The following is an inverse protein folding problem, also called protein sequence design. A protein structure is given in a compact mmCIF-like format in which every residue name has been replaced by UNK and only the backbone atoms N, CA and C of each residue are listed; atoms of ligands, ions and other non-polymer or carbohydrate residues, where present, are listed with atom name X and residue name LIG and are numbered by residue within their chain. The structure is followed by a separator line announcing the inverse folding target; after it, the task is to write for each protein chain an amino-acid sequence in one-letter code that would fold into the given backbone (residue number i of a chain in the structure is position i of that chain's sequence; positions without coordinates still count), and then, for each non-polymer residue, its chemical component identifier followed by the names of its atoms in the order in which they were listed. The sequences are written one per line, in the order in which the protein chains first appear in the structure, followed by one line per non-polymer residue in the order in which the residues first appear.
data_IF_011107141506
#
_entry.id   IF_011107141506
#
_cell.length_a   1.000
_cell.length_b   1.000
_cell.length_c   1.000
_cell.angle_alpha   90.00
_cell.angle_beta   90.00
_cell.angle_gamma   90.00
#
_symmetry.space_group_name_H-M   'P 1'
#
loop_
_entity.id
_entity.type
_entity.pdbx_description
1 polymer ?
#
# COMPACT_ATOMS: atom_id res chain seq x y z
N UNK A 1 -5.11 -29.67 -14.77
CA UNK A 1 -4.13 -30.08 -14.03
C UNK A 1 -3.85 -28.30 -13.86
N UNK A 2 -3.43 -28.41 -12.16
CA UNK A 2 -3.36 -27.10 -11.32
C UNK A 2 -1.74 -27.14 -11.01
N UNK A 3 -0.78 -26.67 -12.33
CA UNK A 3 -0.04 -26.28 -11.51
C UNK A 3 0.39 -25.76 -10.32
N UNK A 4 1.35 -26.25 -9.48
CA UNK A 4 1.48 -26.19 -8.15
C UNK A 4 2.72 -24.79 -7.94
N UNK A 5 2.19 -23.42 -8.73
CA UNK A 5 3.50 -22.29 -8.09
C UNK A 5 4.35 -22.87 -7.52
N UNK A 6 5.68 -23.25 -7.68
CA UNK A 6 7.21 -22.76 -6.85
C UNK A 6 7.74 -21.48 -5.58
N UNK A 7 6.83 -21.38 -4.84
CA UNK A 7 6.87 -20.47 -4.19
C UNK A 7 8.02 -20.89 -2.66
N UNK A 8 9.01 -20.39 -3.07
CA UNK A 8 10.23 -20.90 -2.71
C UNK A 8 10.59 -19.66 -1.23
N UNK A 9 10.46 -20.38 -0.14
CA UNK A 9 9.95 -19.65 1.22
C UNK A 9 11.88 -19.60 1.93
N UNK A 10 12.08 -18.36 2.14
CA UNK A 10 13.20 -17.51 2.44
C UNK A 10 13.54 -18.19 3.88
N UNK A 11 14.26 -19.59 4.04
CA UNK A 11 14.84 -20.27 4.96
C UNK A 11 15.72 -19.26 6.18
N UNK A 12 15.39 -19.04 6.90
CA UNK A 12 16.09 -17.82 7.51
C UNK A 12 15.96 -16.53 7.33
N UNK A 13 15.02 -15.74 8.55
CA UNK A 13 15.45 -13.96 8.24
C UNK A 13 16.59 -13.53 7.46
N UNK A 14 16.89 -13.61 6.26
CA UNK A 14 17.77 -13.34 5.68
C UNK A 14 17.44 -12.05 4.86
N UNK A 15 17.29 -10.95 5.48
CA UNK A 15 16.93 -9.47 5.20
C UNK A 15 18.12 -9.79 3.78
N UNK A 16 17.54 -9.04 2.11
CA UNK A 16 18.73 -9.02 1.50
C UNK A 16 19.53 -7.83 1.84
N UNK A 17 20.96 -8.52 1.86
CA UNK A 17 22.26 -7.54 2.23
C UNK A 17 21.71 -5.67 1.79
N UNK A 18 21.53 -5.51 1.20
CA UNK A 18 21.17 -4.39 0.24
C UNK A 18 20.08 -3.51 1.59
N UNK A 19 19.34 -4.41 2.06
CA UNK A 19 17.93 -3.58 2.84
C UNK A 19 18.69 -3.54 4.41
N UNK A 20 19.86 -4.42 4.60
CA UNK A 20 20.22 -4.48 6.13
C UNK A 20 21.09 -3.01 6.59
N UNK A 21 21.61 -2.44 5.40
CA UNK A 21 22.24 -1.43 5.91
C UNK A 21 22.13 0.80 5.30
N UNK A 22 21.03 0.21 5.45
CA UNK A 22 20.00 1.21 5.48
C UNK A 22 19.66 2.33 6.41
N UNK A 23 20.47 3.37 6.78
CA UNK A 23 20.02 4.89 7.94
C UNK A 23 18.55 4.51 8.29
N UNK A 24 17.34 4.35 7.98
CA UNK A 24 16.30 4.72 7.70
C UNK A 24 15.71 3.38 8.28
N UNK A 25 16.40 1.83 8.58
CA UNK A 25 15.92 0.35 8.83
C UNK A 25 16.08 0.58 9.85
N UNK A 26 17.48 1.30 10.44
CA UNK A 26 18.22 1.45 11.79
C UNK A 26 17.28 1.96 12.47
N UNK A 27 17.21 3.45 12.32
CA UNK A 27 16.19 4.16 12.84
C UNK A 27 14.42 3.87 13.24
N UNK A 28 14.02 3.17 12.01
CA UNK A 28 12.73 2.38 12.26
C UNK A 28 12.89 1.46 13.32
N UNK A 29 13.80 0.82 13.49
CA UNK A 29 14.43 0.01 14.43
C UNK A 29 14.64 0.19 15.59
N UNK A 30 15.00 0.93 16.00
CA UNK A 30 15.90 2.23 17.06
C UNK A 30 13.99 2.71 17.77
N UNK A 31 13.57 3.34 16.71
CA UNK A 31 12.38 3.77 17.12
C UNK A 31 11.07 2.99 17.72
N UNK A 32 11.42 1.61 17.09
CA UNK A 32 10.30 0.36 17.40
C UNK A 32 10.27 0.10 18.84
N UNK A 33 11.71 -0.01 19.50
CA UNK A 33 12.58 -0.84 19.99
C UNK A 33 12.02 0.54 21.35
N UNK A 34 12.63 1.89 20.93
CA UNK A 34 12.51 3.09 22.18
C UNK A 34 11.25 3.42 22.66
N UNK A 35 10.13 3.36 21.38
CA UNK A 35 8.60 3.20 22.01
C UNK A 35 8.24 2.37 22.89
N UNK A 36 8.93 1.20 22.57
CA UNK A 36 8.61 -0.22 23.49
C UNK A 36 8.70 0.10 25.02
N UNK A 37 10.20 0.27 25.27
CA UNK A 37 10.47 0.42 26.54
C UNK A 37 10.44 1.29 27.22
N UNK A 38 8.97 2.33 26.98
CA UNK A 38 8.57 3.49 27.58
C UNK A 38 6.71 2.62 28.16
N UNK A 39 7.06 1.26 27.88
CA UNK A 39 5.60 0.66 28.39
C UNK A 39 5.38 -0.66 29.36
N UNK A 40 7.09 -0.58 29.88
CA UNK A 40 6.81 -1.70 30.72
C UNK A 40 6.19 -1.41 31.71
N UNK A 41 4.88 -2.55 32.64
CA UNK A 41 4.42 -2.39 33.86
C UNK A 41 3.05 -1.79 33.53
N UNK A 42 2.27 -0.99 32.82
CA UNK A 42 1.13 -0.94 32.21
C UNK A 42 0.35 -1.66 31.78
N UNK A 43 -0.65 -1.10 32.24
CA UNK A 43 -1.93 -2.14 31.86
C UNK A 43 -2.68 -2.04 30.26
N UNK A 44 -2.62 -2.91 29.63
CA UNK A 44 -2.72 -3.44 28.41
C UNK A 44 -4.35 -4.22 28.01
N UNK A 45 -5.04 -3.09 27.21
CA UNK A 45 -5.85 -3.72 26.72
C UNK A 45 -6.54 -3.99 25.35
N UNK A 46 -5.95 -5.71 24.55
CA UNK A 46 -6.51 -6.04 23.68
C UNK A 46 -7.05 -5.53 22.57
N UNK A 47 -7.14 -5.35 21.56
CA UNK A 47 -8.29 -5.45 20.49
C UNK A 47 -8.78 -6.52 20.26
N UNK A 48 -9.78 -6.85 20.72
CA UNK A 48 -10.79 -8.09 20.32
C UNK A 48 -10.29 -8.41 18.29
N UNK A 49 -9.49 -9.31 17.83
CA UNK A 49 -9.53 -10.23 16.60
C UNK A 49 -10.82 -10.10 16.09
N UNK A 50 -11.55 -8.80 15.81
CA UNK A 50 -12.68 -8.94 15.15
C UNK A 50 -12.06 -9.49 13.79
N UNK A 51 -12.34 -10.45 12.93
CA UNK A 51 -11.88 -10.47 11.76
C UNK A 51 -12.46 -9.27 11.03
N UNK A 52 -11.66 -8.77 10.48
CA UNK A 52 -12.12 -7.87 9.70
C UNK A 52 -13.07 -8.25 8.25
N UNK A 53 -14.07 -8.53 8.98
CA UNK A 53 -14.86 -8.67 7.44
C UNK A 53 -14.70 -7.29 6.76
N UNK A 54 -13.26 -7.41 6.02
CA UNK A 54 -13.61 -6.14 4.81
C UNK A 54 -14.92 -6.61 4.13
N UNK A 55 -15.86 -5.77 4.69
CA UNK A 55 -17.38 -5.73 3.51
C UNK A 55 -16.91 -4.84 2.28
N UNK A 56 -16.14 -5.01 1.49
CA UNK A 56 -16.17 -5.11 0.33
C UNK A 56 -17.24 -5.98 -0.44
N UNK A 57 -18.80 -5.93 0.20
CA UNK A 57 -19.28 -6.20 -0.57
C UNK A 57 -20.21 -5.09 -0.90
N UNK A 58 -19.29 -3.98 -1.86
CA UNK A 58 -20.60 -3.40 -2.66
C UNK A 58 -20.80 -3.81 -4.07
N UNK A 59 -22.01 -5.01 -3.61
CA UNK A 59 -22.57 -5.11 -5.27
C UNK A 59 -23.27 -3.79 -5.60
N UNK A 60 -22.59 -3.04 -5.79
CA UNK A 60 -23.00 -2.07 -6.87
C UNK A 60 -23.29 -2.65 -8.56
N UNK A 61 -24.73 -3.00 -8.46
CA UNK A 61 -25.55 -3.26 -9.68
C UNK A 61 -24.64 -2.14 -11.07
N UNK A 62 -23.85 -2.64 -11.53
CA UNK A 62 -23.31 -2.14 -12.71
C UNK A 62 -24.36 -1.44 -13.68
N UNK A 63 -24.61 0.00 -13.37
CA UNK A 63 -25.60 0.29 -14.43
C UNK A 63 -24.68 0.73 -15.78
N UNK A 64 -25.21 -0.60 -16.86
CA UNK A 64 -24.60 0.21 -17.88
C UNK A 64 -25.38 0.84 -18.88
N UNK A 65 -25.09 1.85 -18.92
CA UNK A 65 -25.45 3.24 -19.94
C UNK A 65 -24.45 3.25 -21.08
N UNK A 66 -24.98 3.16 -22.04
CA UNK A 66 -24.04 3.10 -23.09
C UNK A 66 -23.40 4.78 -23.57
N UNK A 67 -22.65 5.24 -23.57
CA UNK A 67 -21.75 6.19 -24.21
C UNK A 67 -21.32 5.73 -25.49
N UNK A 68 -22.39 5.97 -26.17
CA UNK A 68 -22.07 6.06 -27.83
C UNK A 68 -21.51 7.08 -28.14
N UNK A 69 -20.70 6.38 -29.08
CA UNK A 69 -20.39 7.28 -30.12
C UNK A 69 -18.59 7.93 -30.14
N UNK A 70 -17.51 7.58 -30.77
CA UNK A 70 -16.41 7.74 -31.81
C UNK A 70 -15.65 8.73 -31.10
N UNK A 71 -15.79 9.43 -29.97
CA UNK A 71 -14.49 10.39 -29.57
C UNK A 71 -13.63 10.01 -28.57
N UNK A 72 -14.23 8.91 -27.89
CA UNK A 72 -13.39 8.03 -26.71
C UNK A 72 -12.63 6.81 -27.21
N UNK A 73 -12.58 7.03 -28.46
CA UNK A 73 -12.31 5.68 -29.12
C UNK A 73 -10.58 6.24 -29.62
N UNK A 74 -10.19 7.65 -29.94
CA UNK A 74 -9.01 8.41 -30.01
C UNK A 74 -7.79 8.37 -28.63
N UNK A 75 -8.30 7.91 -27.77
CA UNK A 75 -8.05 8.17 -26.18
C UNK A 75 -7.20 6.55 -25.61
N UNK A 76 -8.20 6.09 -26.54
CA UNK A 76 -8.01 3.92 -26.08
C UNK A 76 -6.97 3.57 -27.11
N UNK A 77 -5.89 2.87 -26.22
CA UNK A 77 -4.26 2.19 -26.70
C UNK A 77 -4.73 1.12 -26.34
N UNK A 78 -4.98 0.15 -27.97
CA UNK A 78 -4.69 -1.59 -27.19
C UNK A 78 -3.70 -1.59 -27.13
N UNK A 79 -3.62 -3.18 -25.89
CA UNK A 79 -1.88 -3.48 -25.57
C UNK A 79 -1.91 -5.07 -26.22
N UNK A 80 -0.16 -4.94 -26.20
CA UNK A 80 0.07 -6.19 -27.06
C UNK A 80 1.44 -6.68 -26.25
N UNK A 81 1.00 -8.06 -25.19
CA UNK A 81 1.89 -8.22 -24.30
C UNK A 81 3.62 -8.07 -25.06
N UNK A 82 4.62 -8.01 -24.45
CA UNK A 82 5.96 -7.94 -24.46
C UNK A 82 6.32 -8.69 -23.66
N UNK A 83 6.89 -10.16 -23.88
CA UNK A 83 7.77 -10.70 -23.48
C UNK A 83 9.07 -10.98 -23.36
N UNK A 84 9.76 -10.59 -22.53
CA UNK A 84 11.51 -9.71 -22.52
C UNK A 84 11.90 -9.97 -21.02
N UNK A 85 11.33 -11.05 -20.31
CA UNK A 85 11.91 -11.46 -19.09
C UNK A 85 12.14 -9.99 -17.83
N UNK A 86 11.46 -9.27 -18.31
CA UNK A 86 11.82 -7.95 -17.58
C UNK A 86 11.20 -7.96 -15.93
N UNK A 87 11.78 -7.94 -15.15
CA UNK A 87 11.81 -8.33 -13.56
C UNK A 87 10.42 -7.40 -13.42
N UNK A 88 9.98 -8.06 -12.45
CA UNK A 88 8.35 -7.36 -11.75
C UNK A 88 8.40 -6.88 -10.59
N UNK A 89 8.80 -5.89 -9.80
CA UNK A 89 8.72 -5.75 -8.62
C UNK A 89 7.45 -5.41 -7.42
N UNK A 90 6.51 -6.09 -7.09
CA UNK A 90 5.33 -4.96 -6.26
C UNK A 90 5.72 -4.53 -4.43
N UNK A 91 5.25 -4.07 -4.09
CA UNK A 91 5.82 -3.42 -2.63
C UNK A 91 3.93 -2.80 -1.97
N UNK A 92 3.80 -3.79 -1.53
CA UNK A 92 3.03 -3.03 -0.48
C UNK A 92 3.23 -3.24 1.16
N UNK A 93 2.39 -2.01 2.36
CA UNK A 93 2.82 -2.06 3.96
C UNK A 93 1.50 -2.09 4.15
N UNK A 94 1.09 -2.62 5.71
CA UNK A 94 -0.30 -2.67 6.62
C UNK A 94 0.48 -2.17 8.04
N UNK A 95 -0.23 -1.62 8.53
CA UNK A 95 -0.34 -1.42 9.57
C UNK A 95 -1.68 -1.84 11.02
N UNK A 96 -1.51 -2.31 12.05
CA UNK A 96 -2.46 -3.19 12.71
C UNK A 96 -2.41 -2.50 14.59
N UNK A 97 -3.56 -1.80 14.59
CA UNK A 97 -3.96 -1.80 16.10
C UNK A 97 -3.74 -2.73 16.90
N UNK A 98 -2.70 -2.79 18.35
CA UNK A 98 -3.61 -3.99 18.74
C UNK A 98 -3.90 -3.94 20.36
N UNK A 99 -4.16 -2.90 20.71
CA UNK A 99 -5.01 -2.75 21.97
C UNK A 99 -4.19 -1.43 22.15
N UNK A 100 -4.67 -1.02 23.14
CA UNK A 100 -4.84 0.15 24.15
C UNK A 100 -3.91 -0.22 25.04
N UNK A 101 -3.47 1.00 25.57
CA UNK A 101 -2.78 1.13 27.50
C UNK A 101 -3.06 2.47 27.86
N UNK A 102 -3.03 2.66 29.40
CA UNK A 102 -3.58 3.94 29.66
C UNK A 102 -3.10 5.16 29.22
N UNK A 103 -1.66 5.43 28.20
CA UNK A 103 -1.06 6.84 27.97
C UNK A 103 -1.03 6.40 26.19
N UNK A 104 -1.30 5.71 25.82
CA UNK A 104 -1.83 4.97 24.30
C UNK A 104 -2.24 4.32 23.39
N UNK A 105 -1.54 3.59 22.51
CA UNK A 105 -1.87 2.82 21.65
C UNK A 105 -0.77 1.82 21.33
N UNK A 106 -1.10 0.72 21.02
CA UNK A 106 -0.16 -0.14 20.34
C UNK A 106 -0.01 -0.76 19.13
N UNK A 107 0.85 -0.55 18.17
CA UNK A 107 0.32 -0.96 16.92
C UNK A 107 1.95 -1.44 16.37
N UNK A 108 1.55 -2.53 15.14
CA UNK A 108 2.38 -3.15 14.37
C UNK A 108 2.44 -2.71 13.10
N UNK A 109 3.50 -2.60 12.75
CA UNK A 109 3.63 -2.12 10.90
C UNK A 109 4.19 -3.50 10.24
N UNK A 110 3.81 -3.66 8.93
CA UNK A 110 4.81 -5.02 8.07
C UNK A 110 4.71 -4.24 7.26
N UNK A 111 5.52 -4.49 6.60
CA UNK A 111 6.28 -4.13 5.14
C UNK A 111 6.27 -5.93 4.49
N UNK A 112 5.73 -5.52 3.06
CA UNK A 112 5.99 -6.48 1.82
C UNK A 112 6.65 -6.31 1.01
N UNK A 113 8.03 -6.86 0.46
CA UNK A 113 8.28 -7.05 -1.05
C UNK A 113 8.26 -8.19 -1.73
N UNK A 114 7.60 -8.52 -2.95
CA UNK A 114 7.45 -9.20 -4.37
C UNK A 114 8.35 -9.55 -5.41
N UNK A 115 9.33 -10.03 -5.66
CA UNK A 115 9.84 -10.26 -6.75
C UNK A 115 9.39 -11.28 -7.65
N UNK A 116 9.11 -11.34 -8.87
CA UNK A 116 8.80 -11.77 -10.25
C UNK A 116 10.25 -11.78 -11.21
N UNK A 117 10.72 -12.78 -11.59
CA UNK A 117 11.69 -13.21 -12.62
C UNK A 117 11.09 -14.69 -13.21
N UNK A 118 10.66 -14.26 -14.98
CA UNK A 118 10.20 -15.73 -15.60
C UNK A 118 9.45 -16.28 -14.80
N UNK A 119 8.55 -16.23 -14.38
CA UNK A 119 7.41 -16.58 -13.25
C UNK A 119 7.83 -17.12 -11.98
N UNK A 120 9.19 -17.14 -11.47
CA UNK A 120 9.73 -17.17 -10.44
C UNK A 120 9.34 -16.18 -9.39
N UNK A 121 8.18 -16.29 -8.39
CA UNK A 121 7.97 -15.54 -7.51
C UNK A 121 9.04 -15.71 -6.25
N UNK A 122 9.43 -14.55 -5.29
CA UNK A 122 10.09 -14.39 -4.27
C UNK A 122 9.88 -13.53 -3.12
N UNK A 123 9.60 -13.38 -2.28
CA UNK A 123 9.22 -12.69 -1.42
C UNK A 123 9.92 -12.21 -0.43
N UNK A 124 10.16 -11.02 0.02
CA UNK A 124 10.67 -10.81 1.74
C UNK A 124 9.54 -9.56 2.70
N UNK A 125 9.55 -10.56 3.71
CA UNK A 125 8.82 -9.78 4.53
C UNK A 125 9.26 -9.17 5.81
N UNK A 126 9.09 -8.17 6.18
CA UNK A 126 10.10 -6.54 6.64
C UNK A 126 9.13 -6.32 8.18
N UNK A 127 9.77 -6.43 9.55
CA UNK A 127 8.76 -6.62 10.15
C UNK A 127 8.65 -8.07 11.07
N UNK A 128 7.50 -7.90 11.94
CA UNK A 128 6.77 -6.91 12.16
C UNK A 128 7.32 -6.00 12.98
N UNK A 129 7.33 -4.48 12.54
CA UNK A 129 7.30 -3.41 14.12
C UNK A 129 7.02 -3.32 15.10
N UNK A 130 6.78 -3.29 16.55
CA UNK A 130 5.49 -2.97 17.37
C UNK A 130 6.09 -1.21 17.91
N UNK A 131 5.06 -0.93 17.70
CA UNK A 131 5.22 1.09 18.22
C UNK A 131 4.07 1.22 19.54
N UNK A 132 4.88 1.72 20.59
CA UNK A 132 3.96 2.09 21.55
C UNK A 132 4.03 3.98 21.28
N UNK A 133 2.63 4.29 21.12
CA UNK A 133 2.25 5.40 20.34
C UNK A 133 1.64 6.04 21.59
N UNK A 134 2.33 7.15 22.18
CA UNK A 134 1.32 8.48 23.20
C UNK A 134 1.48 9.67 22.90
N UNK A 135 0.68 10.80 23.37
CA UNK A 135 0.45 11.83 22.82
C UNK A 135 1.63 13.07 22.61
N UNK A 136 2.62 11.94 24.27
CA UNK A 136 4.13 13.34 24.20
C UNK A 136 5.23 12.02 23.65
N UNK A 137 4.99 10.81 22.79
CA UNK A 137 5.82 10.48 21.87
C UNK A 137 5.99 10.66 20.57
N UNK A 138 4.94 10.85 20.17
CA UNK A 138 4.72 10.91 18.84
C UNK A 138 5.62 11.61 18.10
N UNK A 139 5.56 13.18 18.20
CA UNK A 139 6.47 14.06 17.53
C UNK A 139 7.98 14.06 17.50
N UNK A 140 8.23 13.34 18.91
CA UNK A 140 9.53 12.56 18.85
C UNK A 140 9.85 12.02 17.92
N UNK A 141 9.42 10.62 17.82
CA UNK A 141 9.04 9.89 16.78
C UNK A 141 9.39 9.85 15.59
N UNK A 142 8.25 10.96 14.56
CA UNK A 142 8.21 11.34 13.65
C UNK A 142 9.55 12.02 13.18
N UNK A 143 10.08 13.00 14.29
CA UNK A 143 11.45 13.87 14.13
C UNK A 143 12.61 13.03 13.99
N UNK A 144 12.81 11.65 14.71
CA UNK A 144 13.69 11.02 14.21
C UNK A 144 13.54 9.88 12.89
N UNK A 145 12.26 9.68 12.64
CA UNK A 145 12.17 9.37 11.45
C UNK A 145 12.63 9.46 9.55
N UNK A 146 12.22 11.40 10.01
CA UNK A 146 11.80 11.78 9.03
C UNK A 146 13.44 12.88 8.78
N UNK A 147 14.20 12.55 9.89
CA UNK A 147 16.00 12.87 9.62
C UNK A 147 15.81 14.34 10.22
N UNK A 148 14.52 14.84 10.83
CA UNK A 148 14.82 16.59 10.86
C UNK A 148 14.15 17.61 9.64
N UNK A 149 13.75 16.46 8.71
CA UNK A 149 12.84 17.26 7.97
C UNK A 149 11.19 17.81 8.48
N UNK A 150 11.11 19.14 7.72
CA UNK A 150 9.81 20.11 8.79
C UNK A 150 8.63 19.11 8.27
N UNK A 151 7.58 18.82 9.26
CA UNK A 151 6.74 17.91 8.82
C UNK A 151 6.02 18.60 8.06
N UNK A 152 5.10 18.31 6.84
CA UNK A 152 4.19 19.56 5.97
C UNK A 152 2.71 19.60 7.54
N UNK A 153 2.85 18.02 8.04
CA UNK A 153 1.75 18.20 8.59
C UNK A 153 1.81 17.79 10.31
N UNK A 154 1.85 18.68 11.40
CA UNK A 154 2.32 18.57 12.76
C UNK A 154 1.83 17.29 13.26
N UNK A 155 2.71 16.57 13.63
CA UNK A 155 2.07 15.51 14.29
C UNK A 155 1.06 15.63 15.41
N UNK A 156 1.29 16.77 16.34
CA UNK A 156 0.42 17.14 17.35
C UNK A 156 -0.67 17.52 17.26
N UNK A 157 -1.32 17.08 16.55
CA UNK A 157 -2.84 17.26 16.05
C UNK A 157 -2.96 16.07 15.38
N UNK A 158 -2.50 14.87 14.71
CA UNK A 158 -3.37 13.98 14.06
C UNK A 158 -3.66 13.10 15.20
N UNK A 159 -4.88 12.85 15.19
CA UNK A 159 -6.07 11.33 15.90
C UNK A 159 -5.01 10.06 15.57
N UNK A 160 -4.42 9.88 16.91
CA UNK A 160 -4.10 8.23 16.85
C UNK A 160 -4.26 7.24 15.92
N UNK A 161 -4.97 7.28 15.39
CA UNK A 161 -5.66 6.54 13.97
C UNK A 161 -4.93 6.53 12.98
N UNK A 162 -4.96 7.66 12.86
CA UNK A 162 -4.12 8.29 11.21
C UNK A 162 -2.63 8.55 11.51
N UNK A 163 -1.64 7.80 12.83
CA UNK A 163 -0.31 7.86 13.28
C UNK A 163 0.26 6.36 12.57
N UNK A 164 -1.19 6.07 12.67
CA UNK A 164 -0.51 4.21 12.07
C UNK A 164 -0.80 4.17 10.32
N UNK A 165 -0.98 4.97 9.72
CA UNK A 165 -1.01 5.14 8.48
C UNK A 165 0.39 5.32 8.00
N UNK A 166 0.62 7.01 8.76
CA UNK A 166 2.01 7.72 9.06
C UNK A 166 3.01 6.42 8.75
N UNK A 167 3.23 6.29 9.66
CA UNK A 167 4.04 5.13 9.97
C UNK A 167 4.42 3.80 8.69
N UNK A 168 3.30 3.32 8.37
CA UNK A 168 2.99 2.37 7.20
C UNK A 168 3.73 3.54 5.84
N UNK A 169 3.26 4.71 5.98
CA UNK A 169 3.90 5.89 4.53
C UNK A 169 5.90 5.61 4.83
N UNK A 170 6.17 6.09 5.95
CA UNK A 170 7.38 5.88 6.39
C UNK A 170 8.15 4.66 5.64
N UNK A 171 7.31 3.72 6.44
CA UNK A 171 8.29 2.21 5.95
C UNK A 171 8.17 1.82 4.27
N UNK A 172 7.08 2.42 3.65
CA UNK A 172 7.05 2.42 2.32
C UNK A 172 7.46 3.43 1.13
N UNK A 173 8.11 4.55 2.01
CA UNK A 173 8.60 5.15 1.17
C UNK A 173 10.40 4.62 1.31
N UNK A 174 10.30 4.36 2.58
CA UNK A 174 12.16 3.77 2.51
C UNK A 174 11.87 2.34 1.95
N UNK A 175 11.25 1.15 1.57
CA UNK A 175 11.42 0.17 0.70
C UNK A 175 11.37 0.53 -0.35
N UNK A 176 10.24 1.39 -1.35
CA UNK A 176 10.29 2.17 -2.98
C UNK A 176 11.78 2.59 -3.17
N UNK A 177 12.44 3.32 -1.92
CA UNK A 177 13.22 4.22 -2.05
C UNK A 177 14.44 3.09 -2.08
N UNK A 178 14.37 2.44 -1.48
CA UNK A 178 15.47 1.05 -1.69
C UNK A 178 15.39 0.51 -3.09
N UNK A 179 14.50 0.04 -3.12
CA UNK A 179 13.96 -0.51 -4.73
C UNK A 179 14.47 0.19 -5.62
N UNK A 180 13.74 1.31 -5.88
CA UNK A 180 13.99 2.53 -7.35
C UNK A 180 15.66 2.66 -7.43
N UNK A 181 16.90 2.07 -6.39
CA UNK A 181 17.64 2.07 -5.93
C UNK A 181 18.52 1.20 -6.40
N UNK A 182 18.32 -0.30 -6.09
CA UNK A 182 18.79 -1.52 -6.17
C UNK A 182 18.52 -2.33 -7.44
N UNK A 183 17.25 -2.13 -7.66
CA UNK A 183 16.52 -2.64 -9.09
C UNK A 183 17.09 -1.94 -10.68
N UNK A 184 17.19 -2.96 -11.70
CA UNK A 184 17.95 -2.08 -12.99
C UNK A 184 16.66 -2.56 -13.54
N UNK A 185 16.07 -2.00 -14.72
CA UNK A 185 15.54 -2.62 -15.55
C UNK A 185 14.01 -3.01 -15.64
N UNK A 186 13.35 -2.47 -14.44
CA UNK A 186 12.42 -3.36 -13.45
C UNK A 186 10.89 -2.50 -13.88
N UNK A 187 9.92 -3.10 -14.02
CA UNK A 187 8.75 -2.93 -13.69
C UNK A 187 8.55 -2.64 -12.25
N UNK A 188 8.23 -1.68 -11.18
CA UNK A 188 8.27 -1.43 -9.62
C UNK A 188 6.65 -0.67 -9.62
N UNK A 189 5.85 -1.91 -8.83
CA UNK A 189 4.48 -1.85 -8.18
C UNK A 189 3.65 -1.22 -7.56
N UNK A 190 3.45 -0.19 -7.01
CA UNK A 190 2.87 0.37 -5.74
C UNK A 190 1.63 -0.20 -5.68
N UNK A 191 0.85 -0.25 -4.59
CA UNK A 191 -0.66 -0.23 -4.28
C UNK A 191 -0.84 1.34 -3.88
N UNK A 192 -1.71 1.63 -5.16
CA UNK A 192 -2.28 3.33 -4.36
C UNK A 192 -2.04 4.20 -5.70
N UNK A 193 -1.77 5.57 -5.62
CA UNK A 193 -1.66 6.41 -6.94
C UNK A 193 -0.30 6.89 -6.68
N UNK A 194 -0.41 7.75 -7.74
CA UNK A 194 1.19 8.87 -7.87
C UNK A 194 0.37 10.22 -7.76
N UNK A 195 -0.14 10.31 -6.28
CA UNK A 195 -0.81 11.49 -6.12
C UNK A 195 -0.33 11.98 -4.68
N UNK A 196 -0.01 13.25 -4.54
CA UNK A 196 0.89 14.13 -3.53
C UNK A 196 0.33 15.31 -2.92
N UNK A 197 0.56 15.36 -1.70
CA UNK A 197 -0.18 16.67 -1.07
C UNK A 197 -1.50 16.04 -0.44
N UNK A 198 -1.13 15.04 0.17
CA UNK A 198 -2.50 14.13 1.35
C UNK A 198 -1.27 14.42 2.48
N UNK A 199 -1.40 14.16 3.23
CA UNK A 199 -0.97 13.81 5.09
C UNK A 199 0.06 12.85 4.63
N UNK A 200 1.40 12.82 4.72
CA UNK A 200 2.11 12.10 4.56
C UNK A 200 3.02 11.44 3.23
N UNK A 201 2.77 12.05 2.33
CA UNK A 201 2.85 11.92 0.82
C UNK A 201 3.85 13.56 0.71
N UNK A 202 5.61 13.39 0.56
CA UNK A 202 5.82 15.03 0.57
C UNK A 202 6.06 14.82 -1.13
N UNK A 203 6.24 15.57 -1.48
CA UNK A 203 5.81 15.65 -3.54
C UNK A 203 7.64 15.48 -3.85
N UNK A 204 8.42 15.99 -2.42
CA UNK A 204 9.67 16.39 -3.44
C UNK A 204 10.42 14.92 -2.85
N UNK A 205 9.78 14.10 -2.09
CA UNK A 205 9.87 12.39 -1.98
C UNK A 205 10.17 11.54 -2.82
N UNK A 206 8.73 11.86 -3.05
CA UNK A 206 8.03 11.15 -4.33
C UNK A 206 8.87 11.27 -5.40
N UNK A 207 9.00 12.64 -5.91
CA UNK A 207 9.48 13.14 -6.81
C UNK A 207 11.07 12.16 -7.13
N UNK A 208 11.29 12.36 -5.86
CA UNK A 208 12.94 11.86 -5.72
C UNK A 208 12.96 10.41 -5.87
N UNK A 209 12.27 9.43 -5.79
CA UNK A 209 11.84 8.00 -5.48
C UNK A 209 11.47 8.00 -7.27
N UNK A 210 10.81 8.41 -7.98
CA UNK A 210 10.58 8.25 -9.10
C UNK A 210 11.88 9.00 -10.50
N UNK A 211 12.47 9.97 -9.86
CA UNK A 211 14.08 10.09 -10.72
C UNK A 211 14.99 9.14 -10.90
N UNK A 212 14.99 8.69 -8.88
CA UNK A 212 15.89 7.32 -8.73
C UNK A 212 15.44 6.57 -9.73
N UNK A 213 14.50 5.74 -9.74
CA UNK A 213 13.93 4.85 -10.59
C UNK A 213 14.42 4.98 -12.23
N UNK A 214 13.96 6.41 -12.88
CA UNK A 214 14.13 6.65 -13.99
C UNK A 214 15.44 6.54 -14.48
N UNK A 215 16.87 6.75 -13.22
CA UNK A 215 18.41 6.87 -13.30
C UNK A 215 18.27 5.58 -13.45
N UNK A 216 18.28 4.56 -13.19
CA UNK A 216 18.29 2.79 -13.33
C UNK A 216 17.26 2.19 -13.97
N UNK A 217 16.42 2.82 -15.03
CA UNK A 217 15.81 2.37 -16.47
C UNK A 217 14.25 1.51 -15.72
N UNK A 218 14.33 2.37 -14.43
CA UNK A 218 12.82 1.43 -14.20
C UNK A 218 11.63 2.05 -14.49
N UNK A 219 10.87 1.56 -14.50
CA UNK A 219 9.03 1.89 -14.77
C UNK A 219 8.73 1.90 -13.54
N UNK A 220 7.73 3.14 -12.92
CA UNK A 220 7.02 2.90 -11.80
C UNK A 220 5.36 2.88 -11.98
N UNK A 221 4.89 1.82 -11.80
CA UNK A 221 3.37 2.26 -11.80
C UNK A 221 2.45 1.91 -10.56
N UNK A 222 1.78 2.74 -10.85
CA UNK A 222 0.59 2.16 -9.59
C UNK A 222 -0.47 2.03 -9.48
N UNK A 223 -1.40 0.89 -8.99
CA UNK A 223 -2.27 0.63 -9.10
C UNK A 223 -3.28 1.07 -8.28
N UNK A 224 -4.19 1.54 -8.25
CA UNK A 224 -5.57 1.63 -7.25
C UNK A 224 -6.79 1.11 -7.83
N UNK A 225 -6.84 -0.17 -6.40
CA UNK A 225 -8.26 -0.68 -6.30
C UNK A 225 -9.37 0.07 -6.59
N UNK A 226 -9.63 0.97 -5.97
CA UNK A 226 -10.97 2.55 -5.95
C UNK A 226 -10.63 3.79 -5.90
N UNK A 227 -10.79 4.06 -6.74
CA UNK A 227 -10.70 5.17 -7.31
C UNK A 227 -12.31 6.25 -7.04
N UNK A 228 -12.16 7.37 -6.61
CA UNK A 228 -13.40 8.72 -6.29
C UNK A 228 -13.15 9.61 -7.90
N UNK A 229 -12.41 9.42 -8.45
CA UNK A 229 -12.10 10.55 -9.93
C UNK A 229 -13.34 9.68 -10.43
N UNK A 230 -13.96 11.00 -10.90
CA UNK A 230 -15.00 10.89 -11.93
C UNK A 230 -14.50 12.31 -12.70
N UNK A 231 -15.47 11.58 -14.01
CA UNK A 231 -15.58 12.48 -15.17
C UNK A 231 -17.11 12.68 -15.62
N UNK A 232 -17.70 13.96 -15.82
CA UNK A 232 -18.50 13.97 -16.14
C UNK A 232 -19.79 13.55 -14.72
N UNK A 233 -19.97 13.01 -13.96
CA UNK A 233 -20.26 12.02 -12.71
C UNK A 233 -19.70 10.36 -12.23
N UNK A 234 -19.18 9.84 -13.58
CA UNK A 234 -18.90 8.71 -13.82
C UNK A 234 -17.53 8.51 -13.46
N UNK A 235 -17.71 6.78 -12.68
CA UNK A 235 -16.29 6.30 -12.50
C UNK A 235 -15.49 6.71 -13.59
N UNK A 236 -14.31 6.60 -13.92
CA UNK A 236 -13.20 6.53 -14.48
C UNK A 236 -13.13 5.28 -15.08
N UNK A 237 -13.20 4.34 -14.04
CA UNK A 237 -13.41 2.35 -14.50
C UNK A 237 -14.47 2.28 -15.28
N UNK A 238 -15.34 2.62 -15.50
CA UNK A 238 -16.61 2.20 -16.05
C UNK A 238 -17.01 2.57 -17.67
N UNK A 239 -15.61 3.85 -17.43
CA UNK A 239 -15.48 4.41 -19.59
C UNK A 239 -14.99 3.17 -19.91
N UNK A 240 -14.63 2.21 -19.85
CA UNK A 240 -14.01 0.78 -20.69
C UNK A 240 -14.13 -0.31 -20.25
N UNK A 241 -15.56 -0.09 -19.87
CA UNK A 241 -16.32 -1.81 -19.25
C UNK A 241 -16.55 -1.87 -20.50
N UNK A 242 -16.86 -1.43 -21.73
CA UNK A 242 -17.35 -1.84 -23.07
C UNK A 242 -16.37 -2.10 -23.87
N UNK A 243 -14.77 -2.18 -23.80
CA UNK A 243 -14.37 -1.80 -24.59
C UNK A 243 -13.46 -3.63 -24.36
N UNK A 244 -12.93 -4.22 -25.24
CA UNK A 244 -12.04 -5.41 -25.48
C UNK A 244 -10.60 -5.11 -24.47
N UNK A 245 -10.13 -5.90 -23.31
CA UNK A 245 -9.10 -6.21 -23.21
C UNK A 245 -8.14 -7.10 -23.73
N UNK A 246 -6.91 -6.73 -23.36
CA UNK A 246 -5.62 -5.66 -23.34
C UNK A 246 -5.84 -4.35 -23.53
N UNK A 247 -6.74 -3.48 -22.85
CA UNK A 247 -6.61 -2.08 -22.99
C UNK A 247 -6.44 -0.98 -22.03
N UNK A 248 -5.57 0.24 -22.45
CA UNK A 248 -5.49 1.20 -21.84
C UNK A 248 -5.64 2.54 -22.17
N UNK A 249 -6.72 3.63 -21.28
CA UNK A 249 -7.68 4.77 -21.50
C UNK A 249 -6.65 5.98 -20.90
N UNK A 250 -6.27 7.03 -21.58
CA UNK A 250 -5.45 8.12 -21.17
C UNK A 250 -6.71 9.05 -20.72
N UNK A 251 -6.35 10.04 -19.42
CA UNK A 251 -7.48 10.65 -18.69
C UNK A 251 -6.89 11.95 -18.53
N UNK A 252 -5.71 12.33 -18.50
CA UNK A 252 -5.49 13.25 -18.41
C UNK A 252 -5.81 14.70 -19.35
N UNK A 253 -5.90 14.42 -20.38
CA UNK A 253 -6.72 15.31 -21.48
C UNK A 253 -8.46 15.53 -20.48
N UNK A 254 -8.92 14.99 -19.68
CA UNK A 254 -10.36 14.87 -19.55
C UNK A 254 -10.44 16.16 -17.83
N UNK A 255 -11.28 16.85 -18.19
CA UNK A 255 -11.62 17.83 -16.76
C UNK A 255 -11.62 16.63 -15.73
N UNK A 256 -10.91 16.66 -14.63
CA UNK A 256 -11.26 15.25 -13.49
C UNK A 256 -11.53 16.32 -12.47
N UNK A 257 -12.07 15.55 -11.97
CA UNK A 257 -12.77 16.18 -10.18
C UNK A 257 -11.61 15.64 -8.94
N UNK A 258 -10.31 16.15 -9.03
CA UNK A 258 -9.16 16.20 -8.72
C UNK A 258 -9.28 17.90 -7.26
N UNK A 259 -8.96 17.09 -6.44
CA UNK A 259 -8.64 18.29 -5.55
C UNK A 259 -7.59 19.11 -6.24
N UNK A 260 -8.00 20.70 -5.45
CA UNK A 260 -6.93 21.57 -5.89
C UNK A 260 -5.16 21.75 -5.24
N UNK A 261 -5.33 20.91 -4.15
CA UNK A 261 -4.07 20.84 -3.36
C UNK A 261 -3.30 19.49 -3.78
N UNK A 262 -4.16 18.51 -4.92
CA UNK A 262 -3.58 17.34 -4.80
C UNK A 262 -2.43 17.93 -6.82
N UNK A 263 -1.53 16.91 -5.97
CA UNK A 263 -0.11 17.21 -7.39
C UNK A 263 0.18 15.72 -7.66
N UNK A 264 -0.27 15.71 -9.20
CA UNK A 264 -0.01 14.32 -9.80
C UNK A 264 1.15 14.27 -10.37
N UNK A 265 1.77 13.18 -9.95
CA UNK A 265 3.19 12.58 -10.28
C UNK A 265 3.29 11.58 -11.31
N UNK A 266 2.15 10.59 -11.22
CA UNK A 266 1.99 9.91 -12.63
C UNK A 266 0.75 10.82 -13.67
N UNK A 267 1.07 10.24 -15.01
CA UNK A 267 -0.17 10.30 -16.10
C UNK A 267 -1.05 9.17 -15.65
N UNK A 268 -2.33 9.73 -15.51
CA UNK A 268 -3.79 8.84 -15.26
C UNK A 268 -3.99 8.07 -16.11
N UNK A 269 -3.91 6.80 -16.02
CA UNK A 269 -4.97 5.63 -16.91
C UNK A 269 -5.97 5.05 -16.30
N UNK A 270 -7.03 4.62 -17.29
CA UNK A 270 -7.67 3.56 -17.10
C UNK A 270 -7.07 2.26 -17.42
N UNK A 271 -6.54 1.21 -17.18
CA UNK A 271 -6.03 0.23 -17.05
C UNK A 271 -7.50 -1.18 -17.13
N UNK A 272 -7.45 -1.80 -18.44
CA UNK A 272 -8.47 -3.05 -18.85
C UNK A 272 -7.97 -4.05 -18.89
N UNK A 273 -7.03 -4.66 -18.49
CA UNK A 273 -5.71 -5.97 -18.47
C UNK A 273 -6.19 -7.40 -18.77
N UNK A 274 -7.40 -7.91 -18.25
CA UNK A 274 -7.75 -9.00 -18.55
C UNK A 274 -9.22 -9.01 -18.70
N UNK A 275 -9.65 -10.49 -19.72
CA UNK A 275 -11.19 -10.71 -20.13
C UNK A 275 -12.18 -11.04 -18.69
N UNK A 276 -13.19 -10.41 -18.66
CA UNK A 276 -14.01 -10.56 -17.43
C UNK A 276 -12.97 -10.24 -16.17
N UNK A 277 -11.72 -9.54 -15.89
CA UNK A 277 -11.29 -9.24 -15.27
C UNK A 277 -12.51 -7.43 -14.60
N UNK A 278 -11.30 -6.58 -13.77
CA UNK A 278 -11.73 -5.27 -13.20
C UNK A 278 -10.94 -4.44 -14.12
N UNK A 279 -11.20 -3.17 -14.21
CA UNK A 279 -10.63 -2.49 -14.77
C UNK A 279 -9.68 -1.28 -13.40
N UNK A 280 -8.64 -0.98 -13.29
CA UNK A 280 -8.40 -0.60 -12.24
C UNK A 280 -7.53 0.96 -12.86
N UNK A 281 -8.14 1.69 -11.95
CA UNK A 281 -6.86 3.26 -12.24
C UNK A 281 -5.71 2.57 -12.23
N UNK A 282 -4.66 3.29 -13.14
CA UNK A 282 -3.40 2.78 -12.83
C UNK A 282 -2.43 4.57 -13.27
N UNK A 283 -1.81 5.06 -12.40
CA UNK A 283 -0.70 6.03 -12.27
C UNK A 283 0.39 5.15 -12.88
N UNK A 284 1.02 6.21 -13.91
CA UNK A 284 2.50 5.91 -14.47
C UNK A 284 3.39 7.27 -14.21
N UNK A 285 4.52 7.18 -13.98
CA UNK A 285 5.43 8.45 -13.89
C UNK A 285 5.60 9.22 -14.81
N UNK A 286 5.18 10.42 -14.64
CA UNK A 286 5.33 11.43 -15.57
C UNK A 286 6.52 11.96 -16.44
N UNK A 287 7.52 11.41 -15.79
CA UNK A 287 8.93 12.00 -16.30
C UNK A 287 9.11 10.37 -17.29
N UNK A 288 8.67 9.96 -17.86
CA UNK A 288 8.62 8.74 -18.90
C UNK A 288 7.69 9.41 -19.72
N UNK A 289 8.33 9.32 -21.44
CA UNK A 289 7.18 9.66 -21.86
C UNK A 289 6.28 8.67 -22.67
N UNK A 290 5.40 9.12 -23.30
CA UNK A 290 4.21 8.29 -23.27
C UNK A 290 4.20 7.30 -24.27
N UNK A 291 4.78 6.79 -24.84
CA UNK A 291 5.29 5.19 -25.90
C UNK A 291 6.06 4.50 -24.37
N UNK A 292 7.39 5.09 -23.90
CA UNK A 292 7.48 4.29 -22.54
C UNK A 292 6.71 4.00 -21.41
N UNK A 293 5.53 5.10 -21.14
CA UNK A 293 4.67 4.43 -20.72
C UNK A 293 3.81 3.12 -20.96
N UNK A 294 3.14 3.22 -22.36
CA UNK A 294 2.46 1.95 -23.06
C UNK A 294 3.24 0.95 -23.15
N UNK A 295 5.32 0.93 -23.35
CA UNK A 295 5.66 -0.20 -23.70
C UNK A 295 5.98 -1.05 -21.95
N UNK A 296 5.73 -0.02 -20.77
CA UNK A 296 6.22 -0.57 -19.35
C UNK A 296 4.61 -1.04 -19.33
N UNK A 297 3.41 -0.90 -19.63
CA UNK A 297 1.91 -1.97 -19.34
C UNK A 297 2.15 -3.41 -20.27
N UNK A 298 2.49 -3.08 -21.65
CA UNK A 298 2.48 -4.19 -22.77
C UNK A 298 4.01 -5.74 -21.78
N UNK A 299 4.92 -4.54 -21.42
CA UNK A 299 5.62 -6.13 -20.42
C UNK A 299 5.42 -6.34 -19.27
N UNK A 300 4.70 -5.02 -18.28
CA UNK A 300 3.73 -6.24 -17.12
C UNK A 300 3.09 -7.15 -17.73
N UNK A 301 2.39 -6.78 -18.86
CA UNK A 301 1.26 -7.92 -19.84
C UNK A 301 1.78 -9.44 -19.68
N UNK A 302 3.19 -9.31 -20.65
CA UNK A 302 4.02 -10.47 -20.68
C UNK A 302 4.91 -10.65 -19.94
N UNK A 303 4.82 -10.31 -18.55
CA UNK A 303 5.92 -10.54 -17.54
C UNK A 303 5.56 -10.85 -16.33
N UNK A 304 4.03 -10.65 -16.49
CA UNK A 304 3.44 -10.61 -15.19
C UNK A 304 2.33 -11.84 -14.88
N UNK A 305 1.48 -12.58 -14.12
CA UNK A 305 0.60 -12.67 -13.99
C UNK A 305 -0.68 -11.98 -13.70
N UNK A 306 -2.00 -12.14 -14.26
CA UNK A 306 -2.85 -11.29 -14.11
C UNK A 306 -4.51 -11.60 -13.33
N UNK A 307 -4.48 -11.80 -11.87
CA UNK A 307 -5.37 -12.59 -11.52
C UNK A 307 -6.83 -10.93 -11.57
N UNK A 308 -7.39 -11.19 -12.23
CA UNK A 308 -9.00 -10.75 -12.42
C UNK A 308 -8.57 -9.41 -13.04
N UNK A 309 -7.51 -9.25 -14.07
CA UNK A 309 -6.73 -7.64 -14.15
C UNK A 309 -5.73 -7.09 -13.07
N UNK A 310 -5.50 -7.68 -12.10
CA UNK A 310 -4.53 -7.08 -11.08
C UNK A 310 -3.36 -7.61 -10.67
N UNK A 311 -2.12 -7.66 -11.01
CA UNK A 311 -0.87 -7.74 -10.55
C UNK A 311 -0.88 -8.41 -9.60
N UNK A 312 -0.02 -10.22 -9.88
CA UNK A 312 0.39 -11.06 -9.01
C UNK A 312 1.13 -10.61 -8.25
N UNK A 313 2.25 -10.01 -8.31
CA UNK A 313 3.19 -9.49 -7.13
C UNK A 313 2.48 -8.24 -6.19
N UNK A 314 1.93 -7.24 -6.77
CA UNK A 314 0.72 -7.18 -6.22
C UNK A 314 -0.13 -7.45 -5.08
N UNK A 315 -0.60 -8.30 -5.58
CA UNK A 315 -1.53 -8.90 -4.83
C UNK A 315 -0.85 -9.98 -3.45
N UNK A 316 0.20 -10.61 -3.77
CA UNK A 316 0.99 -10.99 -3.31
C UNK A 316 2.01 -10.30 -1.99
N UNK A 317 2.69 -8.99 -2.37
CA UNK A 317 2.54 -8.49 -1.39
C UNK A 317 2.05 -7.62 -0.47
N UNK A 318 0.33 -7.83 -0.67
CA UNK A 318 -0.84 -7.56 -0.18
C UNK A 318 -1.05 -8.57 1.05
N UNK A 319 -1.27 -9.21 0.33
CA UNK A 319 -1.32 -11.11 1.14
C UNK A 319 -0.51 -11.07 2.42
N UNK A 320 0.99 -10.59 2.20
CA UNK A 320 2.07 -11.10 3.48
C UNK A 320 2.46 -9.55 3.59
N UNK A 321 2.16 -8.49 3.80
CA UNK A 321 2.08 -7.27 4.61
C UNK A 321 0.91 -7.44 5.59
N UNK A 322 -0.20 -7.93 5.18
CA UNK A 322 -1.54 -8.57 5.70
C UNK A 322 -1.04 -9.04 7.29
N UNK A 323 -2.14 -8.63 8.15
CA UNK A 323 -1.78 -9.60 9.53
C UNK A 323 -2.87 -10.41 9.73
N UNK A 324 -2.84 -11.39 9.97
CA UNK A 324 -3.84 -12.69 10.23
C UNK A 324 -4.16 -12.28 11.61
N UNK A 325 -5.32 -13.09 12.10
CA UNK A 325 -5.80 -13.01 13.69
C UNK A 325 -4.86 -13.86 14.76
N UNK A 326 -4.18 -15.09 13.99
CA UNK A 326 -3.17 -15.81 14.94
C UNK A 326 -2.00 -14.87 14.67
N UNK A 327 -1.16 -13.81 13.90
CA UNK A 327 -0.31 -12.95 14.45
C UNK A 327 -0.16 -11.23 15.13
N UNK A 328 -1.58 -11.18 14.94
CA UNK A 328 -2.08 -10.02 16.32
C UNK A 328 -2.09 -10.64 17.60
N UNK A 329 -2.67 -11.82 17.74
CA UNK A 329 -2.93 -12.67 18.99
C UNK A 329 -1.22 -13.07 19.61
N UNK A 330 -0.42 -13.76 18.40
CA UNK A 330 0.86 -14.03 18.95
C UNK A 330 1.95 -12.25 18.83
N UNK A 331 1.59 -11.35 18.48
CA UNK A 331 1.95 -10.24 18.73
C UNK A 331 1.79 -9.83 19.93
N UNK A 332 0.72 -9.63 20.17
CA UNK A 332 -0.23 -9.37 21.68
C UNK A 332 0.11 -10.08 22.86
N UNK A 333 0.51 -11.37 22.56
CA UNK A 333 1.16 -12.55 23.92
C UNK A 333 2.54 -12.07 24.20
N UNK A 334 3.23 -12.19 22.97
CA UNK A 334 4.55 -11.33 23.13
C UNK A 334 5.03 -10.89 23.45
N UNK A 335 4.27 -9.21 23.49
CA UNK A 335 4.49 -8.17 23.83
C UNK A 335 4.21 -7.83 25.34
N UNK A 336 2.98 -8.34 25.66
CA UNK A 336 2.24 -8.54 26.75
C UNK A 336 3.63 -9.18 28.26
N UNK A 337 3.92 -10.62 27.38
CA UNK A 337 5.09 -11.58 28.59
C UNK A 337 6.03 -10.03 28.27
N UNK A 338 6.89 -9.73 27.35
CA UNK A 338 8.35 -8.99 26.60
C UNK A 338 8.23 -7.95 27.77
N UNK A 339 7.39 -7.18 27.86
CA UNK A 339 7.26 -6.02 28.13
C UNK A 339 6.60 -5.90 29.42
N UNK A 340 6.16 -7.04 30.07
CA UNK A 340 4.96 -7.55 31.26
C UNK A 340 4.23 -6.50 31.72
N UNK A 341 3.60 -6.38 30.32
CA UNK A 341 1.96 -5.73 30.10
C UNK A 341 0.95 -6.15 31.08
N UNK A 342 -0.19 -6.02 31.32
CA UNK A 342 -0.76 -6.55 32.37
C UNK A 342 -2.15 -6.61 31.50
N UNK A 343 -2.73 -7.51 30.53
CA UNK A 343 -3.72 -7.99 30.03
C UNK A 343 -4.43 -7.76 31.15
N UNK A 344 -5.62 -6.83 30.45
CA UNK A 344 -7.37 -6.16 30.96
C UNK A 344 -8.15 -6.74 30.17
N UNK A 345 -9.38 -7.48 30.39
CA UNK A 345 -10.09 -7.30 29.63
C UNK A 345 -10.81 -5.83 29.19
N UNK A 346 -11.37 -5.44 27.51
CA UNK A 346 -12.03 -4.81 27.25
C UNK A 346 -13.62 -4.82 27.59
N UNK A 347 -13.83 -4.07 28.87
CA UNK A 347 -15.49 -3.67 28.51
C UNK A 347 -15.98 -3.03 27.93
N UNK A 348 -16.62 -3.55 26.55
CA UNK A 348 -17.32 -2.68 25.59
C UNK A 348 -18.13 -2.10 26.40
N UNK A 349 -18.26 -0.62 26.63
CA UNK A 349 -19.52 0.28 27.20
C UNK A 349 -20.68 0.08 26.63
N UNK A 350 -20.65 -0.40 25.62
CA UNK A 350 -22.24 -0.32 24.89
C UNK A 350 -22.49 -1.30 25.17
N UNK A 351 -22.09 -2.22 24.78
CA UNK A 351 -22.45 -3.75 25.17
C UNK A 351 -22.75 -3.95 27.17
N UNK A 352 -22.27 -3.26 27.61
CA UNK A 352 -22.71 -3.31 29.08
C UNK A 352 -23.77 -2.10 29.24
N UNK A 353 -23.82 -1.30 28.69
CA UNK A 353 -25.18 -0.56 28.56
C UNK A 353 -26.74 -0.69 28.00
N UNK A 354 -26.15 -0.71 26.51
CA UNK A 354 -27.43 -1.65 25.78
C UNK A 354 -27.54 -3.16 25.26
N UNK A 355 -26.62 -3.67 26.32
CA UNK A 355 -26.88 -5.15 25.77
C UNK A 355 -26.69 -5.95 24.38
N UNK A 356 -27.31 -6.62 23.50
CA UNK A 356 -27.33 -6.98 22.39
C UNK A 356 -27.77 -6.29 21.54
N UNK A 357 -27.85 -4.67 22.21
CA UNK A 357 -28.75 -3.23 21.20
C UNK A 357 -27.25 -2.61 21.69
N UNK A 358 -26.03 -2.81 21.88
CA UNK A 358 -24.93 -1.84 22.19
C UNK A 358 -24.34 -2.72 20.20
N UNK A 359 -24.34 -2.58 19.23
CA UNK A 359 -24.28 -2.39 18.47
C UNK A 359 -23.04 -1.14 17.53
N UNK A 360 -22.08 -1.51 17.41
CA UNK A 360 -21.10 -0.27 16.99
C UNK A 360 -19.66 -0.28 17.30
N UNK A 361 -18.96 0.20 16.34
CA UNK A 361 -17.23 0.51 17.12
C UNK A 361 -17.36 1.47 18.02
N UNK A 362 -16.26 1.07 19.49
CA UNK A 362 -16.03 2.31 19.99
C UNK A 362 -14.89 2.96 19.61
N UNK A 363 -15.23 4.71 19.09
CA UNK A 363 -14.37 4.89 18.66
C UNK A 363 -12.85 5.16 18.73
#
# INVERSE_FOLDING_TARGET
MIEQLQYTITSRYNFPRIIRDTELNKRLTEASLRTMHNVREKTFQPFETQLLEQNEQNNQQVFHQNLEGKSISTFLTPLTAIEDQTPIVGIDVSGIRLGETETGILCAVRGAIVWNLNQNYRYLRIGPFPFHITEENRQELFNHLENGTLPEVNPSHMPLFEVIGRLCNQVERWIQTTIAYSAAGSIILWDGSLTTGTSGNSVSEVSYILKTARKHENAVLAFTKVTTIRFLSWKITDIVANHEPPCLFEVDDLPLSISKNTHLLGRIYVANLATGGSAFRLDIDKGLSREDNIMAVQRLLGNELLFQGYPECLRLAHIYSTFTANDVIGIQSFLAHEYGLKIVPRNNMRKVLFGPFGTGFED
#
